data_IF_580971553595
#
_entry.id   IF_580971553595
#
_cell.length_a   1.000
_cell.length_b   1.000
_cell.length_c   1.000
_cell.angle_alpha   90.00
_cell.angle_beta   90.00
_cell.angle_gamma   90.00
#
_symmetry.space_group_name_H-M   'P 1'
#
loop_
_entity.id
_entity.type
_entity.pdbx_description
1 polymer ?
#
# COMPACT_ATOMS: atom_id res chain seq x y z
N UNK A 1 8.66 -55.72 -0.93
CA UNK A 1 7.80 -54.77 -0.60
C UNK A 1 6.97 -54.52 0.88
N UNK A 2 6.91 -53.77 1.85
CA UNK A 2 7.61 -52.25 1.49
C UNK A 2 8.76 -52.41 2.47
N UNK A 3 8.63 -51.19 3.64
CA UNK A 3 8.57 -50.10 3.67
C UNK A 3 9.30 -49.15 4.76
N UNK A 4 9.50 -47.75 3.79
CA UNK A 4 10.27 -46.68 4.87
C UNK A 4 11.71 -46.84 5.06
N UNK A 5 12.29 -45.75 4.95
CA UNK A 5 11.88 -44.31 5.73
C UNK A 5 11.93 -42.67 4.85
N UNK A 6 10.51 -42.23 5.08
CA UNK A 6 10.68 -40.90 4.10
C UNK A 6 11.15 -39.73 5.54
N UNK A 7 12.24 -39.34 5.01
CA UNK A 7 12.90 -38.14 5.98
C UNK A 7 12.08 -36.97 5.91
N UNK A 8 11.29 -36.07 6.35
CA UNK A 8 10.71 -35.20 6.16
C UNK A 8 11.37 -34.34 7.17
N UNK A 9 12.26 -33.59 6.72
CA UNK A 9 12.82 -32.62 6.80
C UNK A 9 11.72 -31.29 7.03
N UNK A 10 11.06 -30.78 8.19
CA UNK A 10 10.11 -29.93 8.50
C UNK A 10 11.01 -28.25 8.41
N UNK A 11 11.09 -27.74 7.80
CA UNK A 11 12.13 -26.02 7.91
C UNK A 11 11.31 -25.06 8.43
N UNK A 12 11.18 -25.18 9.53
CA UNK A 12 10.03 -24.22 10.61
C UNK A 12 10.64 -22.58 10.28
N UNK A 13 9.76 -22.46 9.25
CA UNK A 13 9.95 -20.79 8.53
C UNK A 13 9.08 -19.66 10.07
N UNK A 14 10.24 -19.31 11.06
CA UNK A 14 9.91 -18.65 11.84
C UNK A 14 9.62 -16.83 10.98
N UNK A 15 8.54 -17.21 11.14
CA UNK A 15 7.71 -15.58 10.26
C UNK A 15 7.71 -14.31 11.72
N UNK A 16 8.91 -13.72 12.06
CA UNK A 16 8.89 -12.72 13.25
C UNK A 16 7.83 -11.49 12.49
N UNK A 17 6.77 -11.54 12.76
CA UNK A 17 5.60 -10.59 12.97
C UNK A 17 5.49 -9.44 13.66
N UNK A 18 6.34 -8.18 13.51
CA UNK A 18 6.13 -7.22 13.85
C UNK A 18 4.68 -6.44 13.67
N UNK A 19 3.97 -6.64 14.97
CA UNK A 19 2.90 -5.82 14.99
C UNK A 19 3.49 -4.06 15.20
N UNK A 20 3.87 -3.49 14.23
CA UNK A 20 4.40 -2.21 14.26
C UNK A 20 2.59 -1.63 14.89
N UNK A 21 2.35 -1.25 15.82
CA UNK A 21 1.01 -0.46 16.41
C UNK A 21 1.21 1.27 15.68
N UNK A 22 1.67 0.99 14.94
CA UNK A 22 1.94 2.40 13.83
C UNK A 22 0.68 2.32 12.81
N UNK A 23 -0.39 2.78 13.71
CA UNK A 23 -2.00 3.12 12.89
C UNK A 23 -1.58 3.49 11.89
N UNK A 24 -0.56 4.11 10.75
CA UNK A 24 -0.06 4.75 9.48
C UNK A 24 0.90 5.35 9.56
N UNK A 25 1.52 3.92 8.64
CA UNK A 25 2.70 4.51 7.89
C UNK A 25 3.69 5.47 7.51
N UNK A 26 5.08 5.87 7.53
CA UNK A 26 5.44 6.64 7.05
C UNK A 26 6.04 6.35 5.48
N UNK A 27 5.86 7.04 4.59
CA UNK A 27 5.77 7.07 3.50
C UNK A 27 7.53 7.44 3.28
N UNK A 28 8.13 8.20 3.62
CA UNK A 28 9.32 8.63 3.83
C UNK A 28 10.42 7.45 4.59
N UNK A 29 10.05 6.54 5.42
CA UNK A 29 10.75 5.33 5.95
C UNK A 29 10.82 4.71 4.92
N UNK A 30 9.67 4.24 3.79
CA UNK A 30 9.57 3.13 2.82
C UNK A 30 10.23 3.65 1.47
N UNK A 31 10.60 2.58 0.78
CA UNK A 31 10.82 2.64 -0.51
C UNK A 31 8.99 3.03 -1.44
N UNK A 32 9.19 3.36 -2.63
CA UNK A 32 8.34 3.29 -3.53
C UNK A 32 7.92 1.97 -3.88
N UNK A 33 8.79 1.15 -4.33
CA UNK A 33 8.35 -0.25 -3.96
C UNK A 33 7.83 -1.05 -3.10
N UNK A 34 8.08 -0.52 -1.84
CA UNK A 34 7.27 -1.32 -0.56
C UNK A 34 6.19 0.08 -0.41
N UNK A 35 5.80 0.97 -0.37
CA UNK A 35 4.68 1.73 -0.45
C UNK A 35 4.04 1.36 -1.72
N UNK A 36 4.15 0.85 -2.82
CA UNK A 36 3.30 0.17 -3.79
C UNK A 36 2.74 -1.17 -3.23
N UNK A 37 3.42 -1.98 -2.98
CA UNK A 37 3.27 -2.95 -2.23
C UNK A 37 2.57 -2.97 -1.10
N UNK A 38 2.29 -1.87 -0.26
CA UNK A 38 1.61 -2.04 0.98
C UNK A 38 0.08 -1.41 0.39
N UNK A 39 0.10 -0.62 -0.75
CA UNK A 39 -1.32 0.57 -1.40
C UNK A 39 -1.71 -0.89 -1.94
N UNK A 40 -1.12 -1.61 -2.54
CA UNK A 40 -1.52 -3.12 -3.78
C UNK A 40 -2.58 -4.08 -2.80
N UNK A 41 -1.71 -4.26 -1.27
CA UNK A 41 -2.12 -5.76 -0.75
C UNK A 41 -3.27 -5.30 0.42
N UNK A 42 -3.64 -3.76 0.52
CA UNK A 42 -4.72 -3.66 1.20
C UNK A 42 -5.94 -2.89 0.22
N UNK A 43 -5.75 -2.66 -0.88
CA UNK A 43 -6.17 -1.52 -1.66
C UNK A 43 -6.51 -0.49 -1.83
N UNK A 44 -7.05 -0.22 -0.11
CA UNK A 44 -6.77 1.45 0.35
C UNK A 44 -6.03 1.59 1.59
N UNK A 45 -5.07 1.94 1.80
CA UNK A 45 -4.38 2.44 2.62
C UNK A 45 -4.47 3.86 3.71
N UNK A 46 -4.44 4.64 4.64
CA UNK A 46 -4.38 5.66 4.97
C UNK A 46 -2.48 5.67 5.52
N UNK A 47 -1.70 6.43 4.71
CA UNK A 47 -0.01 6.92 4.98
C UNK A 47 0.04 8.06 5.39
N UNK A 48 1.34 8.13 5.64
CA UNK A 48 1.66 9.75 6.45
C UNK A 48 2.96 9.74 5.60
N UNK A 49 3.20 10.83 5.51
CA UNK A 49 3.97 12.15 4.49
C UNK A 49 4.89 12.92 5.02
N UNK A 50 4.33 13.25 6.85
CA UNK A 50 4.80 13.75 7.50
C UNK A 50 4.57 13.94 8.80
N UNK A 51 4.05 14.71 9.78
CA UNK A 51 4.04 14.87 10.87
C UNK A 51 2.80 14.81 11.55
N UNK A 52 1.98 15.25 10.57
CA UNK A 52 0.55 15.75 10.43
C UNK A 52 -0.71 15.75 9.34
N UNK A 53 0.10 15.31 7.92
CA UNK A 53 -0.95 14.63 6.97
C UNK A 53 -1.60 13.62 7.44
N UNK A 54 -3.05 13.68 6.83
CA UNK A 54 -4.02 12.48 6.65
C UNK A 54 -4.43 11.74 5.85
N UNK A 55 -3.53 11.39 4.70
CA UNK A 55 -4.49 10.80 3.23
C UNK A 55 -4.65 9.59 3.03
N UNK A 56 -5.65 9.35 2.37
CA UNK A 56 -5.69 7.82 2.08
C UNK A 56 -5.52 7.80 0.49
N UNK A 57 -4.72 7.10 0.29
CA UNK A 57 -4.11 5.83 -1.26
C UNK A 57 -4.98 4.90 -1.33
N UNK A 58 -4.84 4.86 -2.48
CA UNK A 58 -5.78 3.60 -3.19
C UNK A 58 -5.39 2.91 -4.32
N UNK A 59 -5.40 1.72 -4.71
CA UNK A 59 -4.76 1.28 -6.08
C UNK A 59 -5.61 1.72 -6.68
N UNK A 60 -4.78 1.87 -8.05
CA UNK A 60 -5.12 2.43 -9.88
C UNK A 60 -6.72 1.70 -10.19
N UNK A 61 -6.92 1.17 -10.09
CA UNK A 61 -7.71 -0.04 -10.60
C UNK A 61 -8.79 -0.60 -9.50
N UNK A 62 -9.72 -0.59 -9.30
CA UNK A 62 -10.47 -0.87 -8.17
C UNK A 62 -12.10 0.07 -7.41
N UNK A 63 -12.19 -0.32 -6.25
CA UNK A 63 -13.57 0.27 -6.14
C UNK A 63 -13.39 1.08 -5.05
N UNK A 64 -12.61 1.25 -4.49
CA UNK A 64 -11.87 1.78 -3.56
C UNK A 64 -12.30 4.14 -2.88
N UNK A 65 -13.10 4.01 -4.18
CA UNK A 65 -13.32 5.59 -4.47
C UNK A 65 -14.55 5.32 -5.09
N UNK A 66 -16.25 5.66 -3.68
CA UNK A 66 -17.17 6.32 -3.92
C UNK A 66 -17.65 6.87 -5.13
N UNK A 67 -18.71 7.00 -5.79
CA UNK A 67 -18.55 8.08 -6.79
C UNK A 67 -19.39 9.73 -5.75
N UNK A 68 -19.12 10.60 -6.57
CA UNK A 68 -17.92 11.03 -8.05
C UNK A 68 -16.56 10.79 -8.00
N UNK A 69 -15.68 10.34 -7.02
CA UNK A 69 -14.62 10.47 -6.69
C UNK A 69 -13.92 9.64 -7.60
N UNK A 70 -12.76 9.91 -8.44
CA UNK A 70 -11.99 8.68 -8.89
C UNK A 70 -10.79 9.01 -8.88
N UNK A 71 -10.00 7.72 -8.86
CA UNK A 71 -8.59 7.26 -8.62
C UNK A 71 -7.85 8.58 -9.41
N UNK A 72 -7.36 9.79 -8.95
CA UNK A 72 -6.16 10.86 -9.82
C UNK A 72 -4.84 10.05 -9.12
N UNK A 73 -3.63 10.58 -9.95
CA UNK A 73 -2.64 10.73 -9.31
C UNK A 73 -2.13 11.71 -8.35
N UNK A 74 -1.41 11.04 -7.55
CA UNK A 74 -0.26 11.72 -6.23
C UNK A 74 0.50 11.43 -6.47
N UNK A 75 1.55 12.76 -5.73
CA UNK A 75 3.34 12.00 -5.21
C UNK A 75 3.54 12.12 -4.14
N UNK A 76 4.19 10.96 -3.61
CA UNK A 76 4.87 11.15 -2.11
C UNK A 76 5.93 11.12 -2.13
N UNK A 77 6.46 11.71 -0.86
CA UNK A 77 7.64 11.58 -0.63
C UNK A 77 8.44 10.18 0.15
N UNK A 78 9.11 9.15 -0.35
CA UNK A 78 9.61 8.15 0.03
C UNK A 78 11.23 7.77 -0.16
N UNK A 79 11.78 7.38 0.99
CA UNK A 79 13.32 6.95 1.66
C UNK A 79 13.89 6.94 -0.22
N UNK A 80 13.27 6.82 -1.17
CA UNK A 80 14.37 6.56 -2.40
C UNK A 80 13.84 7.83 -3.35
N UNK A 81 12.76 8.33 -3.11
CA UNK A 81 12.43 9.86 -3.70
C UNK A 81 11.29 10.30 -4.00
N UNK A 82 10.62 10.12 -5.25
CA UNK A 82 9.22 10.91 -5.31
C UNK A 82 8.59 9.38 -6.03
N UNK A 83 7.08 8.86 -5.13
CA UNK A 83 6.31 8.18 -5.83
C UNK A 83 5.07 8.25 -6.16
N UNK A 84 4.89 7.87 -7.34
CA UNK A 84 3.37 8.23 -7.81
C UNK A 84 2.66 7.37 -7.18
N UNK A 85 1.44 7.76 -6.62
CA UNK A 85 0.10 6.95 -5.82
C UNK A 85 -1.06 7.04 -6.60
N UNK A 86 -2.40 6.62 -6.52
CA UNK A 86 -3.55 7.78 -5.89
C UNK A 86 -4.35 7.37 -4.80
N UNK A 87 -5.03 8.64 -4.99
CA UNK A 87 -6.43 8.73 -4.33
C UNK A 87 -6.76 9.58 -4.46
N UNK A 88 -8.41 9.36 -4.30
CA UNK A 88 -9.82 9.33 -4.40
C UNK A 88 -9.99 11.15 -4.60
N UNK A 89 -9.87 11.67 -5.36
CA UNK A 89 -10.16 13.16 -6.00
C UNK A 89 -11.74 13.27 -6.62
N UNK A 90 -12.75 14.28 -6.54
CA UNK A 90 -13.37 14.48 -7.26
C UNK A 90 -12.88 14.73 -8.67
N UNK A 91 -13.32 14.33 -9.62
CA UNK A 91 -12.81 14.86 -11.30
C UNK A 91 -12.96 16.64 -11.66
N UNK A 92 -11.99 17.17 -11.98
CA UNK A 92 -12.62 18.62 -11.44
C UNK A 92 -13.59 18.89 -12.86
N UNK A 93 -14.59 19.27 -12.32
CA UNK A 93 -15.75 19.54 -13.04
C UNK A 93 -15.26 20.23 -14.91
N UNK A 94 -16.08 19.48 -15.28
CA UNK A 94 -15.94 19.81 -17.32
C UNK A 94 -16.41 21.10 -17.77
N UNK A 95 -15.56 22.12 -17.41
CA UNK A 95 -16.21 23.97 -17.55
C UNK A 95 -15.70 23.40 -19.76
N UNK A 96 -16.82 23.01 -19.96
CA UNK A 96 -16.63 24.07 -21.62
C UNK A 96 -16.33 25.66 -21.64
N UNK A 97 -15.55 25.74 -22.62
CA UNK A 97 -15.27 26.80 -22.73
C UNK A 97 -16.23 27.43 -24.26
#
# INVERSE_FOLDING_TARGET
>A
MPTGKIAFCAAAMIVAATNFADARPDTRTMTCAETQALIQSRHAVVLTTGANTYERYVRQFGNECDAPYVPMVDYVPTRDGQCMVYRCEEPAPMVPD
#
